data_IF_716886292355
#
_entry.id   IF_716886292355
#
_cell.length_a   1.000
_cell.length_b   1.000
_cell.length_c   1.000
_cell.angle_alpha   90.00
_cell.angle_beta   90.00
_cell.angle_gamma   90.00
#
_symmetry.space_group_name_H-M   'P 1'
#
loop_
_entity.id
_entity.type
_entity.pdbx_description
1 polymer ?
#
# COMPACT_ATOMS: atom_id res chain seq x y z
N UNK A 1 -30.61 -6.54 13.34
CA UNK A 1 -30.41 -7.72 13.43
C UNK A 1 -30.05 -8.25 11.94
N UNK A 2 -28.74 -8.27 11.98
CA UNK A 2 -28.06 -8.50 10.48
C UNK A 2 -28.63 -9.82 10.04
N UNK A 3 -29.66 -10.46 8.70
CA UNK A 3 -29.66 -11.83 8.79
C UNK A 3 -28.37 -12.09 7.48
N UNK A 4 -27.82 -13.31 8.33
CA UNK A 4 -26.67 -13.67 8.12
C UNK A 4 -27.06 -14.23 6.13
N UNK A 5 -25.95 -13.83 5.66
CA UNK A 5 -26.50 -13.82 3.87
C UNK A 5 -26.17 -15.55 3.84
N UNK A 6 -27.67 -16.48 3.39
CA UNK A 6 -27.46 -18.04 3.82
C UNK A 6 -26.50 -18.38 2.47
N UNK A 7 -26.18 -17.67 1.21
CA UNK A 7 -25.14 -17.96 0.55
C UNK A 7 -24.14 -17.01 0.65
N UNK A 8 -23.70 -16.48 1.92
CA UNK A 8 -22.07 -16.10 1.95
C UNK A 8 -21.41 -17.65 2.00
N UNK A 9 -20.18 -17.58 1.05
CA UNK A 9 -19.45 -18.75 1.26
C UNK A 9 -17.96 -18.70 0.70
N UNK A 10 -16.98 -19.45 0.94
CA UNK A 10 -15.94 -18.46 -0.21
C UNK A 10 -15.81 -18.86 -1.55
N UNK A 11 -16.60 -19.52 -1.89
CA UNK A 11 -16.78 -19.29 -3.60
C UNK A 11 -17.12 -18.23 -4.09
N UNK A 12 -18.19 -17.74 -3.32
CA UNK A 12 -18.92 -16.32 -4.00
C UNK A 12 -17.66 -15.30 -2.92
N UNK A 13 -16.91 -15.28 -2.12
CA UNK A 13 -15.60 -14.31 -1.93
C UNK A 13 -15.10 -14.48 -2.66
N UNK A 14 -14.35 -15.53 -3.59
CA UNK A 14 -13.35 -15.53 -4.43
C UNK A 14 -13.76 -14.99 -5.77
N UNK A 15 -15.50 -15.18 -6.03
CA UNK A 15 -16.14 -13.77 -7.36
C UNK A 15 -15.46 -12.94 -7.22
N UNK A 16 -16.34 -12.08 -6.14
CA UNK A 16 -15.87 -10.90 -5.68
C UNK A 16 -14.96 -10.43 -5.58
N UNK A 17 -13.47 -11.13 -5.15
CA UNK A 17 -12.31 -11.09 -5.86
C UNK A 17 -11.86 -10.57 -7.19
N UNK A 18 -11.98 -11.92 -7.50
CA UNK A 18 -12.20 -11.48 -9.47
C UNK A 18 -12.72 -10.51 -9.82
N UNK A 19 -13.81 -9.97 -9.34
CA UNK A 19 -14.37 -8.64 -9.66
C UNK A 19 -14.08 -7.27 -8.99
N UNK A 20 -12.90 -7.56 -8.54
CA UNK A 20 -12.32 -5.83 -7.68
C UNK A 20 -13.00 -5.38 -6.52
N UNK A 21 -13.84 -6.22 -5.75
CA UNK A 21 -14.70 -5.79 -4.68
C UNK A 21 -14.29 -6.65 -3.51
N UNK A 22 -12.96 -6.08 -3.00
CA UNK A 22 -11.85 -6.46 -1.73
C UNK A 22 -13.02 -6.32 -0.34
N UNK A 23 -13.58 -5.08 -0.62
CA UNK A 23 -13.99 -5.25 0.87
C UNK A 23 -15.57 -5.88 0.89
N UNK A 24 -16.17 -6.37 -0.33
CA UNK A 24 -17.05 -7.04 -0.09
C UNK A 24 -16.91 -8.89 0.21
N UNK A 25 -16.05 -8.92 -0.38
CA UNK A 25 -15.23 -10.53 0.01
C UNK A 25 -14.56 -10.62 1.24
N UNK A 26 -13.90 -9.56 1.44
CA UNK A 26 -13.12 -9.62 3.35
C UNK A 26 -14.87 -9.70 3.89
N UNK A 27 -16.10 -8.86 4.01
CA UNK A 27 -17.16 -9.19 4.77
C UNK A 27 -18.20 -10.51 4.80
N UNK A 28 -18.15 -11.09 3.72
CA UNK A 28 -18.23 -12.42 3.22
C UNK A 28 -17.41 -13.66 4.28
N UNK A 29 -16.41 -13.24 4.03
CA UNK A 29 -15.37 -14.21 4.53
C UNK A 29 -15.65 -14.47 6.20
N UNK A 30 -15.99 -13.39 6.64
CA UNK A 30 -15.86 -12.77 8.13
C UNK A 30 -17.16 -13.83 8.09
N UNK A 31 -18.34 -13.51 7.71
CA UNK A 31 -19.64 -14.05 7.93
C UNK A 31 -19.71 -15.84 8.18
N UNK A 32 -18.39 -16.16 6.85
CA UNK A 32 -17.80 -17.85 6.75
C UNK A 32 -17.26 -18.09 7.80
N UNK A 33 -16.44 -17.37 8.07
CA UNK A 33 -15.73 -17.79 9.77
C UNK A 33 -16.33 -17.60 11.00
N UNK A 34 -17.48 -16.70 11.17
CA UNK A 34 -18.09 -16.85 11.93
C UNK A 34 -18.99 -17.91 12.19
N UNK A 35 -19.37 -18.50 11.14
CA UNK A 35 -20.12 -20.07 10.98
C UNK A 35 -18.91 -21.12 11.36
N UNK A 36 -17.95 -21.12 10.53
CA UNK A 36 -17.43 -22.58 10.70
C UNK A 36 -15.55 -21.87 10.65
N UNK A 37 -14.99 -21.33 11.80
CA UNK A 37 -13.80 -20.66 11.91
C UNK A 37 -12.61 -21.66 11.45
N UNK A 38 -13.10 -22.77 11.21
CA UNK A 38 -11.81 -23.71 10.49
C UNK A 38 -12.05 -23.98 9.27
N UNK A 39 -12.90 -23.36 8.36
CA UNK A 39 -13.23 -23.25 6.78
C UNK A 39 -11.25 -23.29 6.20
N UNK A 40 -11.31 -24.04 6.14
CA UNK A 40 -9.69 -23.79 5.59
C UNK A 40 -9.18 -22.68 4.08
N UNK A 41 -10.47 -22.83 2.93
CA UNK A 41 -10.94 -22.08 1.62
C UNK A 41 -10.83 -20.27 2.10
N UNK A 42 -11.77 -20.30 3.44
CA UNK A 42 -12.25 -18.84 3.75
C UNK A 42 -10.82 -18.42 4.66
N UNK A 43 -10.22 -19.08 4.85
CA UNK A 43 -9.15 -19.02 5.66
C UNK A 43 -7.89 -18.84 4.62
N UNK A 44 -7.43 -19.17 3.53
CA UNK A 44 -6.50 -19.37 3.03
C UNK A 44 -7.00 -17.55 2.09
N UNK A 45 -7.94 -17.48 1.64
CA UNK A 45 -8.74 -16.44 0.87
C UNK A 45 -8.17 -14.93 1.45
N UNK A 46 -8.65 -14.97 3.26
CA UNK A 46 -8.32 -13.95 3.72
C UNK A 46 -6.94 -13.75 4.23
N UNK A 47 -5.94 -15.11 4.26
CA UNK A 47 -4.58 -14.65 4.10
C UNK A 47 -3.87 -13.75 3.18
N UNK A 48 -4.87 -13.75 1.92
CA UNK A 48 -4.39 -13.12 0.74
C UNK A 48 -5.11 -11.52 0.65
N UNK A 49 -5.98 -11.30 1.06
CA UNK A 49 -6.61 -9.99 1.44
C UNK A 49 -6.17 -9.12 2.39
N UNK A 50 -5.36 -9.58 3.41
CA UNK A 50 -4.11 -9.21 4.50
C UNK A 50 -3.15 -9.39 4.03
N UNK A 51 -2.51 -8.84 2.40
CA UNK A 51 -1.05 -8.42 2.26
C UNK A 51 -1.44 -7.04 2.15
N UNK A 52 -0.40 -7.27 3.11
CA UNK A 52 0.15 -5.53 3.46
C UNK A 52 0.83 -5.21 2.24
N UNK A 53 0.64 -3.75 2.21
CA UNK A 53 0.92 -3.31 1.24
C UNK A 53 3.14 -3.37 1.32
N UNK A 54 3.39 -2.81 0.52
CA UNK A 54 5.41 -3.13 0.69
C UNK A 54 5.51 -1.40 -0.08
N UNK A 55 6.33 -1.09 0.43
CA UNK A 55 6.95 0.02 -0.42
C UNK A 55 8.85 0.02 0.12
N UNK A 56 9.61 0.01 -1.28
CA UNK A 56 10.72 -0.24 -0.97
C UNK A 56 11.29 0.96 -1.80
N UNK A 57 12.43 1.63 -1.71
CA UNK A 57 13.46 2.44 -2.38
C UNK A 57 14.88 1.87 -2.54
N UNK A 58 15.27 2.47 -3.70
CA UNK A 58 16.46 2.15 -4.20
C UNK A 58 17.22 3.58 -5.31
N UNK A 59 18.44 3.20 -5.39
CA UNK A 59 18.76 3.82 -6.08
C UNK A 59 19.47 3.09 -7.34
N UNK A 60 18.76 3.02 -8.47
CA UNK A 60 19.17 2.36 -9.72
C UNK A 60 19.37 3.22 -10.96
N UNK A 61 20.35 3.09 -11.47
CA UNK A 61 21.15 4.38 -12.95
C UNK A 61 20.84 5.79 -12.24
N UNK A 62 21.87 6.93 -11.54
CA UNK A 62 21.66 7.81 -10.77
C UNK A 62 20.36 8.01 -11.04
N UNK A 63 19.21 7.43 -10.87
CA UNK A 63 17.76 7.95 -10.01
C UNK A 63 17.62 7.38 -8.85
N UNK A 64 16.30 7.73 -8.31
CA UNK A 64 15.76 6.82 -7.13
C UNK A 64 14.65 6.08 -7.33
N UNK A 65 14.42 5.30 -7.30
CA UNK A 65 13.34 4.10 -7.79
C UNK A 65 12.80 3.52 -6.33
N UNK A 66 11.25 4.22 -6.06
CA UNK A 66 10.20 3.48 -5.56
C UNK A 66 9.58 2.80 -6.22
N UNK A 67 9.32 1.06 -5.41
CA UNK A 67 8.28 0.46 -6.20
C UNK A 67 7.46 0.17 -4.72
N UNK A 68 6.30 -0.81 -5.12
CA UNK A 68 5.22 -0.57 -3.97
C UNK A 68 4.48 -1.65 -4.77
N UNK A 69 3.74 -2.46 -3.67
CA UNK A 69 3.04 -3.73 -4.40
C UNK A 69 2.11 -3.74 -2.87
N UNK A 70 0.55 -4.88 -2.64
CA UNK A 70 -0.37 -4.90 -1.85
C UNK A 70 -0.69 -3.90 -1.95
N UNK A 71 -1.06 -2.68 -2.58
CA UNK A 71 -2.05 -2.37 -2.22
C UNK A 71 -3.39 -1.83 -2.45
N UNK A 72 -4.21 -2.09 -1.27
CA UNK A 72 -5.56 -2.16 -1.83
C UNK A 72 -6.75 -0.93 -1.95
N UNK A 73 -7.76 -0.60 -2.33
CA UNK A 73 -8.04 0.90 -2.86
C UNK A 73 -7.13 1.63 -3.34
N UNK A 74 -6.23 1.26 -4.49
CA UNK A 74 -5.18 2.42 -4.73
C UNK A 74 -5.49 3.63 -5.28
N UNK A 75 -6.97 4.32 -5.33
CA UNK A 75 -7.36 5.17 -5.95
C UNK A 75 -7.39 6.29 -4.44
N UNK A 76 -7.36 5.59 -3.56
CA UNK A 76 -7.33 6.36 -2.04
C UNK A 76 -6.32 6.71 -1.18
N UNK A 77 -4.59 6.02 -2.34
CA UNK A 77 -3.98 6.11 -1.67
C UNK A 77 -3.18 6.83 -2.35
N UNK A 78 -2.16 7.34 -1.65
CA UNK A 78 -0.92 8.56 -1.96
C UNK A 78 0.47 8.25 -2.02
N UNK A 79 1.38 8.24 -2.36
CA UNK A 79 2.75 7.96 -2.19
C UNK A 79 3.32 9.65 -1.81
N UNK A 80 4.05 9.55 -0.43
CA UNK A 80 4.66 10.77 -0.28
C UNK A 80 6.35 10.51 -0.41
N UNK A 81 7.12 11.46 -0.92
CA UNK A 81 8.30 11.14 -0.65
C UNK A 81 9.02 12.63 0.05
N UNK A 82 9.90 12.38 0.62
CA UNK A 82 10.23 13.36 1.49
C UNK A 82 11.88 13.27 0.81
N UNK A 83 12.30 13.90 0.23
CA UNK A 83 14.27 14.16 0.01
C UNK A 83 15.31 15.11 0.89
N UNK A 84 15.97 14.34 1.33
CA UNK A 84 16.84 15.61 2.47
C UNK A 84 18.05 15.45 1.73
N UNK A 85 18.43 16.52 1.67
CA UNK A 85 20.13 16.41 1.31
C UNK A 85 20.74 18.09 1.36
N UNK A 86 21.83 18.08 0.39
CA UNK A 86 22.43 18.88 0.47
C UNK A 86 23.58 18.94 1.17
N UNK A 87 24.62 20.30 1.18
CA UNK A 87 25.83 20.33 2.49
C UNK A 87 25.51 20.45 3.58
N UNK A 88 26.56 20.70 4.73
CA UNK A 88 26.13 20.76 6.26
C UNK A 88 25.67 21.92 6.03
N UNK A 89 26.00 22.93 5.30
CA UNK A 89 25.47 24.91 5.59
C UNK A 89 24.72 25.15 5.10
N UNK A 90 23.72 24.37 4.05
CA UNK A 90 22.62 24.79 3.32
C UNK A 90 21.97 23.42 3.15
N UNK A 91 21.21 22.61 4.29
CA UNK A 91 20.86 21.93 4.06
C UNK A 91 19.30 21.93 3.30
N UNK A 92 18.51 21.39 2.38
CA UNK A 92 17.78 21.64 1.28
C UNK A 92 16.83 20.20 1.61
N UNK A 93 15.63 20.56 1.23
CA UNK A 93 14.84 18.87 1.36
C UNK A 93 13.79 19.31 0.18
N UNK A 94 13.02 18.31 -0.08
CA UNK A 94 11.97 18.03 -1.60
C UNK A 94 11.32 17.34 -0.91
N UNK A 95 10.20 17.57 -1.19
CA UNK A 95 8.74 16.88 -0.87
C UNK A 95 7.52 16.65 -2.14
N UNK A 96 7.39 15.56 -2.38
CA UNK A 96 6.25 15.51 -3.46
C UNK A 96 5.23 14.28 -2.80
N UNK A 97 4.07 14.69 -3.43
CA UNK A 97 3.11 13.51 -2.84
C UNK A 97 2.34 13.48 -4.19
N UNK A 98 1.99 12.27 -4.79
CA UNK A 98 1.21 11.86 -6.27
C UNK A 98 -0.03 10.52 -5.55
N UNK A 99 -0.95 10.48 -5.90
CA UNK A 99 -1.75 9.41 -6.41
C UNK A 99 -1.07 7.96 -6.37
N UNK A 100 -1.58 7.29 -5.59
CA UNK A 100 -1.44 5.90 -6.26
C UNK A 100 -2.38 5.39 -7.26
N UNK A 101 -2.03 4.78 -8.89
CA UNK A 101 -2.79 4.64 -9.14
C UNK A 101 -3.44 2.90 -9.86
N UNK A 102 -2.54 2.21 -9.06
CA UNK A 102 -2.32 0.69 -9.12
C UNK A 102 -2.23 0.38 -7.72
N UNK A 103 -2.75 -1.15 -7.83
CA UNK A 103 -2.33 -1.74 -6.31
C UNK A 103 -0.65 -2.29 -6.44
N UNK A 104 0.42 -1.60 -7.19
CA UNK A 104 1.48 -2.52 -7.67
C UNK A 104 2.09 -1.54 -8.41
N UNK A 105 3.39 -1.14 -8.23
CA UNK A 105 3.91 -0.04 -9.34
C UNK A 105 5.36 0.22 -9.38
N UNK A 106 5.89 1.42 -10.03
CA UNK A 106 7.21 2.05 -9.70
C UNK A 106 6.92 3.49 -9.63
N UNK A 107 7.92 4.17 -9.25
CA UNK A 107 8.05 5.45 -9.76
C UNK A 107 9.33 6.32 -9.96
N UNK A 108 9.89 6.64 -10.83
CA UNK A 108 11.75 6.90 -11.05
C UNK A 108 11.40 8.65 -10.46
N UNK A 109 12.34 9.04 -9.24
CA UNK A 109 12.91 10.18 -9.64
C UNK A 109 14.19 10.50 -9.83
N UNK A 110 14.67 11.71 -10.81
CA UNK A 110 16.23 12.01 -10.44
C UNK A 110 17.02 12.09 -9.24
N UNK A 111 18.26 12.17 -9.06
CA UNK A 111 18.62 12.29 -7.76
C UNK A 111 19.19 13.77 -7.70
N UNK A 112 18.11 14.32 -6.72
CA UNK A 112 18.20 16.33 -6.59
C UNK A 112 19.87 16.42 -6.21
N UNK A 113 20.76 15.64 -5.69
CA UNK A 113 21.90 16.15 -4.84
C UNK A 113 22.85 14.66 -5.20
N UNK A 114 23.98 15.21 -5.40
CA UNK A 114 24.70 14.42 -4.88
C UNK A 114 25.19 13.24 -4.09
N UNK A 115 24.15 14.10 -2.39
CA UNK A 115 24.67 13.17 -1.21
C UNK A 115 22.85 13.40 -0.33
N UNK A 116 22.48 12.49 -0.20
CA UNK A 116 21.16 12.67 0.65
C UNK A 116 20.32 11.45 1.13
N UNK A 117 19.12 11.54 1.79
CA UNK A 117 18.62 10.86 2.13
C UNK A 117 16.86 10.83 1.98
N UNK A 118 16.34 9.74 1.38
CA UNK A 118 14.96 9.34 1.13
C UNK A 118 14.41 8.89 2.07
N UNK A 119 12.83 9.49 2.64
CA UNK A 119 12.41 8.93 3.16
C UNK A 119 10.62 8.64 2.41
N UNK A 120 10.11 7.66 2.10
CA UNK A 120 8.55 7.81 1.77
C UNK A 120 7.66 6.99 2.47
N UNK A 121 6.58 7.10 2.08
CA UNK A 121 5.48 6.03 2.70
C UNK A 121 3.77 5.88 1.66
N UNK A 122 3.47 4.80 1.93
CA UNK A 122 2.18 4.92 1.04
C UNK A 122 1.07 5.06 2.26
N UNK A 123 -0.04 6.05 1.94
CA UNK A 123 -0.92 6.27 2.86
C UNK A 123 -1.96 7.04 2.55
N UNK A 124 -3.13 6.89 2.98
CA UNK A 124 -4.66 7.79 3.03
C UNK A 124 -4.19 9.15 2.87
N UNK A 125 -5.22 9.92 2.45
CA UNK A 125 -5.39 11.64 2.72
C UNK A 125 -6.81 11.87 2.66
N UNK A 126 -7.05 11.84 4.05
CA UNK A 126 -8.39 12.43 4.52
C UNK A 126 -8.27 14.18 4.86
N UNK A 127 -9.33 14.21 5.77
CA UNK A 127 -10.11 15.80 6.01
C UNK A 127 -8.67 15.93 7.03
N UNK A 128 -8.16 14.68 7.85
CA UNK A 128 -7.37 14.98 8.85
C UNK A 128 -5.79 15.17 8.23
N UNK A 129 -5.64 14.80 7.28
CA UNK A 129 -4.06 14.73 6.61
C UNK A 129 -3.33 13.58 6.23
N UNK A 130 -2.10 13.50 5.99
CA UNK A 130 -1.65 11.95 5.60
C UNK A 130 -1.87 10.84 7.19
N UNK A 131 -2.43 9.33 6.58
CA UNK A 131 -2.55 8.61 7.26
C UNK A 131 -1.23 7.47 6.84
N UNK A 132 0.00 7.20 7.81
CA UNK A 132 0.86 6.27 6.83
C UNK A 132 0.24 4.65 7.22
N UNK A 133 0.64 3.97 5.90
CA UNK A 133 0.16 2.35 5.67
C UNK A 133 1.32 1.77 5.99
N UNK A 134 2.24 2.21 5.09
CA UNK A 134 3.47 1.79 5.34
C UNK A 134 4.80 2.45 5.12
N UNK A 135 5.70 2.70 5.60
CA UNK A 135 7.05 3.22 5.73
C UNK A 135 8.02 2.72 4.78
N UNK A 136 8.60 3.12 3.82
CA UNK A 136 10.03 2.10 3.16
C UNK A 136 11.02 2.57 4.63
N UNK A 137 12.49 1.48 4.39
CA UNK A 137 13.21 2.09 5.00
C UNK A 137 13.83 2.99 4.45
N UNK A 138 14.18 4.25 5.07
CA UNK A 138 15.02 5.06 4.51
C UNK A 138 16.58 4.81 3.71
N UNK A 139 16.75 5.35 2.82
CA UNK A 139 17.67 5.40 1.50
C UNK A 139 18.61 6.58 1.94
N UNK A 140 20.15 6.04 2.31
CA UNK A 140 20.67 7.22 1.85
C UNK A 140 21.71 6.97 1.03
N UNK A 141 22.30 7.85 0.22
CA UNK A 141 23.23 7.80 -1.07
C UNK A 141 24.23 9.03 -0.92
N UNK A 142 25.36 8.85 -1.64
CA UNK A 142 26.46 9.95 -1.55
C UNK A 142 28.01 8.92 -0.83
#
# INVERSE_FOLDING_TARGET
MTTADPIASATLARLYLTQGHGARARAILDEVLARDPYDGDALALRARLTIRPRLSAAVEDDALTLRWQGVTSPDDVHLVVCVLGGDARIPRRWITSRPCTSAFGRHHLPLPWARGVLVAALGRVDARGFAPQVVAEPLGWG
#
